data_IF_245715822235
#
_entry.id   IF_245715822235
#
_cell.length_a   1.000
_cell.length_b   1.000
_cell.length_c   1.000
_cell.angle_alpha   90.00
_cell.angle_beta   90.00
_cell.angle_gamma   90.00
#
_symmetry.space_group_name_H-M   'P 1'
#
loop_
_entity.id
_entity.type
_entity.pdbx_description
1 polymer ?
#
# COMPACT_ATOMS: atom_id res chain seq x y z
N UNK A 1 -29.24 0.59 17.26
CA UNK A 1 -28.26 1.51 15.69
C UNK A 1 -26.89 1.16 15.62
N UNK A 2 -26.36 0.94 16.93
CA UNK A 2 -24.79 0.37 16.49
C UNK A 2 -24.62 -1.33 16.19
N UNK A 3 -25.18 -1.88 16.24
CA UNK A 3 -24.67 -3.27 15.72
C UNK A 3 -25.51 -3.70 14.39
N UNK A 4 -26.60 -3.00 14.20
CA UNK A 4 -27.12 -2.46 12.44
C UNK A 4 -25.76 -2.66 11.39
N UNK A 5 -25.06 -1.10 12.32
CA UNK A 5 -24.05 -0.27 11.17
C UNK A 5 -23.03 -1.31 11.40
N UNK A 6 -22.41 -2.07 12.18
CA UNK A 6 -21.43 -3.10 11.91
C UNK A 6 -22.01 -4.29 11.22
N UNK A 7 -23.19 -4.90 11.10
CA UNK A 7 -23.01 -5.87 10.28
C UNK A 7 -23.29 -5.49 8.78
N UNK A 8 -23.98 -4.12 8.44
CA UNK A 8 -24.15 -3.99 7.02
C UNK A 8 -22.75 -3.33 6.99
N UNK A 9 -21.78 -2.90 7.50
CA UNK A 9 -20.23 -2.15 6.58
C UNK A 9 -20.02 -3.41 6.87
N UNK A 10 -19.51 -4.60 7.58
CA UNK A 10 -18.63 -6.17 7.33
C UNK A 10 -19.51 -6.16 6.02
N UNK A 11 -21.20 -6.37 5.71
CA UNK A 11 -21.30 -6.99 4.95
C UNK A 11 -20.80 -6.24 3.09
N UNK A 12 -21.10 -5.13 3.36
CA UNK A 12 -20.83 -4.20 2.26
C UNK A 12 -19.23 -4.68 1.88
N UNK A 13 -18.07 -4.43 2.87
CA UNK A 13 -17.31 -4.94 3.08
C UNK A 13 -16.67 -6.03 2.14
N UNK A 14 -17.14 -6.90 2.58
CA UNK A 14 -16.94 -7.96 2.01
C UNK A 14 -17.75 -8.44 0.28
N UNK A 15 -18.56 -7.52 -0.02
CA UNK A 15 -18.70 -7.43 -1.50
C UNK A 15 -17.63 -6.80 -2.36
N UNK A 16 -17.50 -5.54 -1.60
CA UNK A 16 -16.38 -4.61 -2.63
C UNK A 16 -15.15 -5.79 -2.40
N UNK A 17 -14.71 -6.48 -1.55
CA UNK A 17 -13.43 -7.57 -1.77
C UNK A 17 -13.76 -8.70 -3.06
N UNK A 18 -15.00 -8.86 -3.54
CA UNK A 18 -15.65 -9.43 -4.30
C UNK A 18 -15.02 -8.69 -5.92
N UNK A 19 -15.54 -7.34 -6.00
CA UNK A 19 -15.58 -6.61 -7.02
C UNK A 19 -13.86 -6.78 -7.24
N UNK A 20 -12.79 -6.47 -6.56
CA UNK A 20 -11.14 -6.17 -7.11
C UNK A 20 -10.59 -7.44 -7.51
N UNK A 21 -10.20 -6.49 -8.69
CA UNK A 21 -9.74 -7.37 -9.90
C UNK A 21 -8.45 -7.26 -9.21
N UNK A 22 -7.58 -6.32 -8.76
CA UNK A 22 -6.23 -6.50 -8.37
C UNK A 22 -5.89 -7.21 -7.11
N UNK A 23 -4.75 -7.50 -6.67
CA UNK A 23 -4.50 -8.06 -5.34
C UNK A 23 -4.81 -6.91 -4.23
N UNK A 24 -4.72 -5.59 -4.65
CA UNK A 24 -4.75 -4.52 -3.74
C UNK A 24 -6.32 -3.82 -4.15
N UNK A 25 -6.68 -3.51 -3.14
CA UNK A 25 -8.31 -2.21 -3.20
C UNK A 25 -7.67 -1.03 -4.21
N UNK A 26 -8.87 -0.72 -4.70
CA UNK A 26 -8.57 0.30 -5.79
C UNK A 26 -8.54 1.37 -5.38
N UNK A 27 -8.62 2.00 -3.94
CA UNK A 27 -7.83 3.05 -3.30
C UNK A 27 -6.25 3.16 -3.32
N UNK A 28 -5.72 2.16 -3.18
CA UNK A 28 -4.16 1.48 -2.90
C UNK A 28 -4.08 1.93 -4.72
N UNK A 29 -4.22 1.02 -5.55
CA UNK A 29 -3.79 0.85 -6.69
C UNK A 29 -3.82 2.70 -7.32
N UNK A 30 -4.87 3.70 -6.96
CA UNK A 30 -4.78 4.99 -7.55
C UNK A 30 -3.56 5.85 -6.67
N UNK A 31 -3.78 5.31 -4.84
CA UNK A 31 -2.25 6.24 -4.43
C UNK A 31 -0.69 5.80 -5.77
N UNK A 32 -0.84 4.44 -5.87
CA UNK A 32 0.29 3.79 -6.14
C UNK A 32 0.55 4.60 -7.82
N UNK A 33 -0.46 4.47 -8.60
CA UNK A 33 -0.47 5.26 -9.93
C UNK A 33 0.08 6.76 -9.89
N UNK A 34 -0.90 7.28 -8.77
CA UNK A 34 0.05 8.41 -8.51
C UNK A 34 1.46 8.77 -8.29
N UNK A 35 2.16 8.17 -7.46
CA UNK A 35 3.05 7.79 -6.92
C UNK A 35 4.11 7.22 -8.18
N UNK A 36 3.94 6.43 -8.97
CA UNK A 36 4.58 6.25 -10.24
C UNK A 36 4.69 7.25 -10.89
N UNK A 37 3.64 7.94 -11.61
CA UNK A 37 3.69 9.53 -11.96
C UNK A 37 4.63 9.88 -11.53
N UNK A 38 4.63 10.45 -10.27
CA UNK A 38 5.67 11.35 -9.45
C UNK A 38 6.59 10.91 -9.60
N UNK A 39 7.15 9.29 -9.52
CA UNK A 39 8.41 9.02 -9.32
C UNK A 39 9.62 8.88 -11.06
N UNK A 40 8.51 9.32 -11.96
CA UNK A 40 9.16 9.49 -13.39
C UNK A 40 10.14 10.93 -13.58
N UNK A 41 10.32 11.86 -12.63
CA UNK A 41 10.90 12.61 -12.67
C UNK A 41 12.54 12.95 -11.68
N UNK A 42 12.47 11.36 -11.59
CA UNK A 42 13.58 11.47 -10.09
C UNK A 42 14.67 10.47 -10.99
N UNK A 43 15.72 11.03 -10.29
CA UNK A 43 16.75 10.04 -10.57
C UNK A 43 17.26 9.19 -9.64
N UNK A 44 18.01 7.97 -10.29
CA UNK A 44 17.91 7.09 -8.80
C UNK A 44 19.70 6.67 -9.20
N UNK A 45 20.38 6.42 -8.04
CA UNK A 45 21.81 5.87 -7.80
C UNK A 45 21.61 4.58 -7.08
N UNK A 46 22.40 3.31 -7.31
CA UNK A 46 23.00 2.64 -6.21
C UNK A 46 24.17 3.30 -5.55
N UNK A 47 23.99 2.83 -4.30
CA UNK A 47 25.22 3.17 -3.71
C UNK A 47 25.32 1.62 -3.15
N UNK A 48 26.96 1.53 -2.48
CA UNK A 48 27.61 0.48 -1.99
C UNK A 48 27.06 -0.50 -0.86
N UNK A 49 26.77 0.24 -0.28
CA UNK A 49 26.07 -0.57 1.34
C UNK A 49 24.33 -0.93 0.71
N UNK A 50 24.06 -0.91 -0.33
CA UNK A 50 22.30 -1.82 -1.47
C UNK A 50 21.64 -0.78 -0.89
N UNK A 51 21.56 0.93 -0.36
CA UNK A 51 20.32 1.69 -0.18
C UNK A 51 20.84 2.21 -1.78
N UNK A 52 20.05 3.23 -1.78
CA UNK A 52 19.72 3.63 -3.31
C UNK A 52 19.57 5.68 -2.73
N UNK A 53 20.25 6.64 -3.76
CA UNK A 53 20.39 7.65 -3.33
C UNK A 53 19.15 7.81 -4.59
N UNK A 54 18.17 8.98 -3.99
CA UNK A 54 17.21 9.39 -5.30
C UNK A 54 17.47 10.76 -4.99
N UNK A 55 18.13 11.72 -6.30
CA UNK A 55 18.04 12.98 -6.67
C UNK A 55 16.74 13.72 -7.72
N UNK A 56 16.32 14.87 -7.13
CA UNK A 56 15.65 15.48 -8.06
C UNK A 56 16.18 15.94 -9.49
N UNK A 57 15.35 16.62 -10.29
CA UNK A 57 16.15 16.83 -11.83
C UNK A 57 17.37 17.61 -11.79
N UNK A 58 17.52 18.54 -10.77
CA UNK A 58 19.05 19.17 -10.78
C UNK A 58 20.01 18.08 -10.31
N UNK A 59 19.88 16.65 -10.17
CA UNK A 59 21.22 16.04 -9.98
C UNK A 59 22.36 16.08 -9.05
N UNK A 60 22.13 17.05 -8.08
CA UNK A 60 23.28 17.84 -7.27
C UNK A 60 23.18 17.53 -6.06
N UNK A 61 21.71 17.19 -5.36
CA UNK A 61 21.32 16.51 -3.94
C UNK A 61 20.65 15.58 -4.42
N UNK A 62 20.57 14.18 -2.77
CA UNK A 62 19.95 13.92 -2.80
C UNK A 62 18.45 14.27 -2.06
N UNK A 63 17.56 14.07 -2.68
CA UNK A 63 16.45 14.32 -1.92
C UNK A 63 15.51 13.11 -1.24
N UNK A 64 15.89 11.98 -1.70
CA UNK A 64 15.70 10.69 -0.70
C UNK A 64 16.75 9.87 -0.33
N UNK A 65 16.88 8.69 0.32
CA UNK A 65 17.59 7.47 0.65
C UNK A 65 16.36 6.65 1.01
N UNK A 66 16.88 5.53 0.22
CA UNK A 66 16.12 4.21 0.40
C UNK A 66 16.55 2.89 0.32
N UNK A 67 15.70 2.55 1.16
CA UNK A 67 16.69 0.49 1.31
C UNK A 67 15.31 -0.22 1.31
N UNK A 68 15.57 -0.83 0.35
CA UNK A 68 14.57 -1.87 -0.53
C UNK A 68 14.40 -3.17 0.43
N UNK A 69 15.69 -3.25 0.71
CA UNK A 69 15.35 -4.82 1.98
C UNK A 69 14.49 -3.99 3.29
N UNK A 70 15.05 -3.34 3.67
CA UNK A 70 14.21 -3.07 5.04
C UNK A 70 12.68 -2.57 4.98
N UNK A 71 12.69 -2.10 3.70
CA UNK A 71 11.22 -1.75 2.94
C UNK A 71 11.25 -0.35 3.79
N UNK A 72 12.22 0.92 3.46
CA UNK A 72 12.44 2.40 4.38
C UNK A 72 12.56 3.24 3.26
N UNK A 73 12.26 4.51 3.53
CA UNK A 73 12.22 5.35 2.68
C UNK A 73 13.10 6.50 3.89
N UNK A 74 13.63 7.34 3.54
CA UNK A 74 13.83 8.29 4.92
C UNK A 74 12.89 9.79 4.86
N UNK A 75 12.38 9.89 3.82
CA UNK A 75 11.05 10.63 3.86
C UNK A 75 9.77 10.21 4.34
N UNK A 76 9.72 9.39 5.33
CA UNK A 76 9.47 8.48 6.28
C UNK A 76 7.59 7.54 5.86
N UNK A 77 6.95 8.34 4.66
CA UNK A 77 5.74 8.19 4.36
C UNK A 77 5.77 6.13 3.75
N UNK A 78 6.49 5.60 2.99
CA UNK A 78 6.69 3.72 3.32
C UNK A 78 6.61 3.37 4.78
N UNK A 79 7.50 3.67 5.69
CA UNK A 79 7.13 3.68 7.00
C UNK A 79 6.14 3.32 7.30
N UNK A 80 5.48 4.93 7.26
CA UNK A 80 4.30 4.97 7.86
C UNK A 80 3.02 4.33 7.79
N UNK A 81 3.13 4.12 6.23
CA UNK A 81 2.02 3.44 5.34
C UNK A 81 1.92 2.49 4.66
N UNK A 82 3.44 1.92 5.03
CA UNK A 82 3.43 0.62 4.20
C UNK A 82 2.91 0.41 3.18
N UNK A 83 2.82 1.95 2.05
CA UNK A 83 2.57 1.21 0.61
C UNK A 83 3.77 2.74 0.27
N UNK A 84 4.56 1.86 -0.55
CA UNK A 84 6.26 2.71 -1.26
C UNK A 84 5.76 4.39 -1.45
N UNK A 85 6.81 4.96 -1.40
CA UNK A 85 6.44 6.10 -1.75
C UNK A 85 7.05 6.46 -3.38
N UNK A 86 7.01 7.77 -3.49
CA UNK A 86 7.31 8.17 -5.07
C UNK A 86 8.91 7.77 -5.17
N UNK A 87 10.26 8.09 -3.85
CA UNK A 87 11.41 8.04 -3.84
C UNK A 87 11.53 6.17 -3.98
N UNK A 88 10.97 5.25 -3.62
CA UNK A 88 10.80 3.96 -3.06
C UNK A 88 10.37 3.18 -4.63
N UNK A 89 9.52 3.99 -5.32
CA UNK A 89 8.93 3.42 -6.23
C UNK A 89 9.89 3.64 -7.27
N UNK A 90 10.71 4.49 -7.45
CA UNK A 90 12.09 4.84 -8.35
C UNK A 90 13.02 4.17 -8.24
N UNK A 91 13.55 3.66 -6.66
CA UNK A 91 14.32 2.64 -6.60
C UNK A 91 14.33 0.72 -7.30
N UNK A 92 12.49 1.22 -7.16
CA UNK A 92 11.97 -0.47 -7.29
C UNK A 92 12.26 -0.87 -8.41
N UNK A 93 11.52 0.76 -9.61
CA UNK A 93 11.68 0.40 -10.77
C UNK A 93 13.27 -0.07 -11.41
N UNK A 94 13.91 1.01 -10.85
CA UNK A 94 15.40 0.86 -11.19
C UNK A 94 15.48 -0.58 -11.08
N UNK A 95 15.52 -1.53 -10.15
CA UNK A 95 15.55 -3.06 -10.09
C UNK A 95 14.79 -4.55 -10.96
N UNK A 96 13.85 -2.96 -11.71
CA UNK A 96 12.94 -3.84 -12.65
C UNK A 96 12.05 -4.46 -11.76
N UNK A 97 11.47 -4.76 -10.49
CA UNK A 97 11.37 -5.80 -9.69
C UNK A 97 9.13 -5.19 -9.32
N UNK A 98 8.71 -6.16 -9.23
CA UNK A 98 6.91 -5.86 -9.05
C UNK A 98 6.97 -4.90 -8.04
N UNK A 99 6.49 -3.98 -8.15
CA UNK A 99 5.80 -2.56 -7.16
C UNK A 99 4.33 -3.71 -6.15
N UNK A 100 3.73 -4.29 -6.50
CA UNK A 100 3.51 -4.33 -5.56
C UNK A 100 3.63 -5.70 -4.66
N UNK A 101 5.41 -6.27 -4.37
CA UNK A 101 5.53 -7.25 -3.65
C UNK A 101 6.40 -5.83 -2.58
N UNK A 102 6.16 -5.21 -2.65
CA UNK A 102 6.89 -4.22 -1.84
C UNK A 102 5.38 -3.62 -0.92
N UNK A 103 4.31 -3.73 -1.63
CA UNK A 103 3.08 -2.83 -0.62
C UNK A 103 3.19 -4.12 0.53
N UNK A 104 2.66 -3.33 2.09
CA UNK A 104 2.42 -4.26 3.10
C UNK A 104 1.08 -5.04 3.10
N UNK A 105 1.14 -6.25 3.48
CA UNK A 105 0.17 -7.10 3.65
C UNK A 105 -1.26 -7.34 4.26
N UNK A 106 -1.35 -5.99 5.05
CA UNK A 106 -2.57 -5.15 5.43
C UNK A 106 -3.30 -4.81 3.81
N UNK A 107 -2.64 -4.55 3.53
CA UNK A 107 -3.57 -3.65 1.72
C UNK A 107 -3.74 -4.89 1.03
N UNK A 108 -3.47 -6.13 1.21
CA UNK A 108 -3.65 -6.90 0.49
C UNK A 108 -4.99 -8.38 0.48
N UNK A 109 -5.78 -8.24 -0.99
CA UNK A 109 -6.71 -8.99 -1.13
C UNK A 109 -6.99 -10.08 0.51
N UNK A 110 -6.16 -10.58 0.22
CA UNK A 110 -6.04 -12.11 0.80
C UNK A 110 -6.24 -11.97 2.25
N UNK A 111 -5.28 -10.43 3.00
CA UNK A 111 -5.57 -10.06 4.83
C UNK A 111 -7.03 -9.44 4.35
N UNK A 112 -7.31 -8.71 3.82
CA UNK A 112 -8.93 -8.34 3.57
C UNK A 112 -9.67 -9.05 3.79
N UNK A 113 -9.91 -10.34 3.29
CA UNK A 113 -10.52 -11.71 3.02
C UNK A 113 -10.33 -12.20 4.03
N UNK A 114 -9.26 -12.95 4.65
CA UNK A 114 -9.76 -13.23 6.32
C UNK A 114 -9.77 -12.43 7.68
N UNK A 115 -10.18 -11.08 7.38
CA UNK A 115 -10.67 -9.74 8.20
C UNK A 115 -11.85 -10.33 8.48
N UNK A 116 -12.64 -10.04 6.95
CA UNK A 116 -13.82 -9.61 6.86
C UNK A 116 -14.29 -11.52 6.50
N UNK A 117 -14.03 -12.38 6.41
CA UNK A 117 -15.00 -13.65 6.60
C UNK A 117 -15.90 -13.82 7.38
N UNK A 118 -15.30 -13.68 8.84
CA UNK A 118 -16.38 -13.90 10.00
C UNK A 118 -17.66 -12.99 9.72
N UNK A 119 -19.09 -14.05 9.59
CA UNK A 119 -20.05 -13.54 9.69
C UNK A 119 -20.86 -12.91 11.10
N UNK A 120 -21.08 -11.85 11.06
CA UNK A 120 -21.87 -11.80 12.77
C UNK A 120 -23.60 -11.71 12.25
N UNK A 121 -23.80 -12.76 13.13
CA UNK A 121 -25.41 -13.26 12.20
C UNK A 121 -26.07 -12.33 13.42
N UNK A 122 -27.43 -11.79 12.81
CA UNK A 122 -28.26 -11.12 13.52
C UNK A 122 -28.71 -11.84 14.88
N UNK A 123 -29.02 -11.06 16.01
CA UNK A 123 -29.72 -11.84 17.27
C UNK A 123 -31.36 -11.24 17.33
N UNK A 124 -32.07 -12.21 17.18
CA UNK A 124 -33.39 -12.14 17.75
C UNK A 124 -33.54 -11.49 18.98
N UNK A 125 -33.72 -10.65 19.72
CA UNK A 125 -33.79 -10.28 20.49
C UNK A 125 -35.36 -10.94 21.37
N UNK A 126 -35.41 -11.84 21.86
CA UNK A 126 -36.43 -12.36 22.55
C UNK A 126 -36.82 -11.48 23.64
N UNK A 127 -38.11 -11.13 23.76
CA UNK A 127 -38.85 -10.12 24.57
C UNK A 127 -39.39 -10.95 25.73
N UNK A 128 -38.72 -10.63 26.43
CA UNK A 128 -39.33 -11.78 27.74
C UNK A 128 -40.44 -10.99 28.47
#
# INVERSE_FOLDING_TARGET
MIRVNIIERRASRRQDIKTWFKEIGPWIVEILEISVKTSGSLTTHWGENGNFQINDNDDTTPVAVVDLAAKTCNCKQWNLTGIPCMHAISAIDWRHEDLLSYVHDHYKKSTHKKIWQNVIHGIKMERY
#
